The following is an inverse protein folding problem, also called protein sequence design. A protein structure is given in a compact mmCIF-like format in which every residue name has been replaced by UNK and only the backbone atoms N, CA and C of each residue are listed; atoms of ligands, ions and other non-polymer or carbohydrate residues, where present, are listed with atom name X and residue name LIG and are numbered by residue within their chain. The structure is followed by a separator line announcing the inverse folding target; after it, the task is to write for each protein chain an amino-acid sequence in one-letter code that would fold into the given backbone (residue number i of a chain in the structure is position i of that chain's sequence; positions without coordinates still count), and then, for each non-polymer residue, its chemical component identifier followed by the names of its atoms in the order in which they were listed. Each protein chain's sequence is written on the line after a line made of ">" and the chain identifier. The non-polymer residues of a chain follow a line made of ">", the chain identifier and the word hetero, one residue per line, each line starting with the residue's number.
data_IF_575739343418
#
_entry.id   IF_575739343418
#
_cell.length_a   1.000
_cell.length_b   1.000
_cell.length_c   1.000
_cell.angle_alpha   90.00
_cell.angle_beta   90.00
_cell.angle_gamma   90.00
#
_symmetry.space_group_name_H-M   'P 1'
#
loop_
_entity.id
_entity.type
_entity.pdbx_description
1 polymer ?
#
# COMPACT_ATOMS: atom_id res chain seq x y z
N UNK A 1 -23.45 -18.57 44.01
CA UNK A 1 -23.28 -17.89 42.54
C UNK A 1 -21.89 -17.90 42.39
N UNK A 2 -21.93 -18.38 41.31
CA UNK A 2 -20.83 -18.43 40.67
C UNK A 2 -20.65 -18.31 39.29
N UNK A 3 -19.95 -17.14 38.67
CA UNK A 3 -20.05 -16.52 37.30
C UNK A 3 -18.92 -17.39 36.64
N UNK A 4 -18.72 -17.64 35.54
CA UNK A 4 -17.62 -18.76 34.57
C UNK A 4 -17.79 -17.65 33.85
N UNK A 5 -16.68 -16.55 34.05
CA UNK A 5 -15.96 -15.73 32.41
C UNK A 5 -15.80 -16.74 31.35
N UNK A 6 -16.75 -16.41 30.53
CA UNK A 6 -16.04 -17.09 29.11
C UNK A 6 -15.26 -16.29 28.49
N UNK A 7 -14.00 -16.37 28.08
CA UNK A 7 -13.12 -15.55 27.31
C UNK A 7 -13.66 -15.83 25.70
N UNK A 8 -14.15 -14.81 25.39
CA UNK A 8 -14.63 -14.84 23.73
C UNK A 8 -13.79 -14.91 23.18
N UNK A 9 -13.68 -16.34 22.01
CA UNK A 9 -12.32 -16.07 20.97
C UNK A 9 -13.09 -15.70 20.14
N UNK A 10 -12.49 -14.43 19.66
CA UNK A 10 -12.60 -13.86 18.58
C UNK A 10 -11.46 -14.51 17.58
N UNK A 11 -12.46 -15.63 16.84
CA UNK A 11 -11.40 -16.02 15.28
C UNK A 11 -11.40 -14.90 14.17
N UNK A 12 -10.24 -14.55 13.64
CA UNK A 12 -10.35 -13.68 12.86
C UNK A 12 -9.92 -14.90 11.44
N UNK A 13 -11.21 -14.86 11.07
CA UNK A 13 -11.16 -15.51 9.46
C UNK A 13 -10.61 -15.08 8.29
N UNK A 14 -9.61 -15.36 8.17
CA UNK A 14 -8.63 -14.79 7.05
C UNK A 14 -9.36 -15.14 5.48
N UNK A 15 -9.28 -14.04 4.73
CA UNK A 15 -10.47 -14.49 3.30
C UNK A 15 -9.35 -14.53 2.55
N UNK A 16 -9.89 -15.27 1.43
CA UNK A 16 -9.20 -15.38 0.12
C UNK A 16 -8.31 -14.50 -0.16
N UNK A 17 -6.79 -14.75 -0.55
CA UNK A 17 -6.45 -13.86 -1.66
C UNK A 17 -6.99 -13.62 -2.92
N UNK A 18 -7.48 -12.25 -3.37
CA UNK A 18 -8.23 -12.04 -4.35
C UNK A 18 -7.19 -12.02 -5.56
N UNK A 19 -7.47 -12.42 -6.94
CA UNK A 19 -7.03 -12.93 -7.95
C UNK A 19 -6.43 -11.37 -8.70
N UNK A 20 -5.42 -11.26 -9.10
CA UNK A 20 -4.19 -10.13 -8.98
C UNK A 20 -4.00 -10.05 -10.83
N UNK A 21 -4.28 -9.14 -11.49
CA UNK A 21 -4.11 -9.37 -12.99
C UNK A 21 -4.00 -7.67 -12.85
N UNK A 22 -2.51 -7.24 -13.31
CA UNK A 22 -2.05 -5.90 -13.96
C UNK A 22 -2.40 -5.76 -15.35
N UNK A 23 -2.88 -4.42 -15.40
CA UNK A 23 -2.78 -3.74 -17.10
C UNK A 23 -1.75 -3.91 -17.52
N UNK A 24 -1.42 -4.52 -18.60
CA UNK A 24 -0.18 -4.49 -19.75
C UNK A 24 0.06 -2.71 -20.41
N UNK A 25 -0.72 -2.00 -19.60
CA UNK A 25 -1.30 -0.61 -20.86
C UNK A 25 -0.11 0.67 -19.33
N UNK A 26 -0.17 1.72 -19.88
CA UNK A 26 0.46 3.14 -19.40
C UNK A 26 1.62 2.84 -18.06
N UNK A 27 2.82 2.32 -18.90
CA UNK A 27 3.93 2.37 -18.15
C UNK A 27 4.02 1.59 -16.82
N UNK A 28 3.29 1.00 -15.99
CA UNK A 28 3.22 -0.29 -15.30
C UNK A 28 1.71 0.20 -14.00
N UNK A 29 1.13 -0.99 -14.11
CA UNK A 29 -0.10 -0.94 -13.33
C UNK A 29 -0.10 -1.86 -11.88
N UNK A 30 1.83 -1.75 -11.19
CA UNK A 30 1.79 -2.85 -10.20
C UNK A 30 1.37 -2.21 -8.99
N UNK A 31 1.53 -0.87 -8.55
CA UNK A 31 1.25 -0.31 -7.26
C UNK A 31 -0.48 -0.31 -7.45
N UNK A 32 -0.79 -0.14 -8.53
CA UNK A 32 -2.64 0.16 -8.49
C UNK A 32 -3.17 -1.34 -8.11
N UNK A 33 -2.49 -2.22 -8.80
CA UNK A 33 -3.24 -3.91 -8.96
C UNK A 33 -2.58 -4.61 -7.15
N UNK A 34 -1.86 -3.71 -6.35
CA UNK A 34 -1.19 -4.09 -5.10
C UNK A 34 -2.70 -3.54 -4.22
N UNK A 35 -2.78 -2.00 -4.16
CA UNK A 35 -4.18 -1.49 -3.44
C UNK A 35 -5.17 -2.09 -3.69
N UNK A 36 -5.53 -2.19 -5.28
CA UNK A 36 -6.70 -3.14 -5.50
C UNK A 36 -7.20 -4.21 -5.17
N UNK A 37 -6.08 -5.09 -4.52
CA UNK A 37 -6.11 -6.51 -4.20
C UNK A 37 -6.13 -6.34 -3.14
N UNK A 38 -6.03 -5.14 -2.36
CA UNK A 38 -5.77 -4.93 -0.95
C UNK A 38 -7.36 -4.64 -0.04
N UNK A 39 -7.47 -3.45 -1.29
CA UNK A 39 -9.12 -3.15 -1.08
C UNK A 39 -10.34 -4.37 -1.45
N UNK A 40 -10.15 -5.33 -1.80
CA UNK A 40 -11.01 -6.66 -2.72
C UNK A 40 -10.62 -7.60 -1.04
N UNK A 41 -9.57 -7.54 -0.84
CA UNK A 41 -9.24 -8.47 0.64
C UNK A 41 -10.09 -7.99 1.84
N UNK A 42 -10.13 -6.81 1.59
CA UNK A 42 -10.70 -5.83 2.16
C UNK A 42 -12.33 -5.50 2.80
N UNK A 43 -12.93 -6.31 1.43
CA UNK A 43 -14.32 -5.66 0.92
C UNK A 43 -14.65 -4.77 0.31
N UNK A 44 -13.73 -3.91 0.00
CA UNK A 44 -13.82 -2.27 -1.22
C UNK A 44 -13.12 -2.94 -2.74
N UNK A 45 -14.30 -2.57 -3.37
CA UNK A 45 -13.99 -2.80 -4.90
C UNK A 45 -14.12 -1.48 -5.74
N UNK A 46 -12.41 -1.53 -5.36
CA UNK A 46 -11.50 -0.32 -6.43
C UNK A 46 -11.54 -0.61 -7.65
N UNK A 47 -11.25 0.33 -8.57
CA UNK A 47 -10.28 -0.02 -10.21
C UNK A 47 -9.17 0.67 -9.96
N UNK A 48 -7.95 -0.22 -10.30
CA UNK A 48 -7.04 -0.07 -10.69
C UNK A 48 -6.91 1.95 -11.23
N UNK A 49 -7.67 1.76 -12.33
CA UNK A 49 -7.90 3.21 -12.91
C UNK A 49 -8.43 4.48 -11.16
N UNK A 50 -9.11 4.07 -10.87
CA UNK A 50 -9.33 4.99 -9.59
C UNK A 50 -8.22 5.10 -9.01
N UNK A 51 -7.46 4.29 -8.69
CA UNK A 51 -6.17 4.36 -7.86
C UNK A 51 -5.18 5.24 -8.62
N UNK A 52 -4.96 4.76 -10.06
CA UNK A 52 -4.14 5.97 -10.76
C UNK A 52 -4.43 7.43 -11.05
N UNK A 53 -5.73 7.71 -11.13
CA UNK A 53 -6.48 9.00 -11.28
C UNK A 53 -6.21 9.29 -9.87
N UNK A 54 -6.29 9.08 -8.57
CA UNK A 54 -5.36 9.57 -7.51
C UNK A 54 -4.33 10.08 -7.75
N UNK A 55 -3.71 8.94 -7.81
CA UNK A 55 -2.57 9.24 -7.99
C UNK A 55 -1.94 10.28 -9.06
N UNK A 56 -2.35 10.68 -10.07
CA UNK A 56 -2.61 11.47 -11.08
C UNK A 56 -1.46 10.87 -12.03
N UNK A 57 -1.23 10.38 -11.79
CA UNK A 57 0.21 9.59 -12.38
C UNK A 57 0.59 7.85 -12.95
N UNK A 58 1.20 7.72 -13.75
CA UNK A 58 1.40 6.21 -14.15
C UNK A 58 2.31 5.59 -12.86
N UNK A 59 2.73 6.01 -11.90
CA UNK A 59 3.90 5.00 -11.09
C UNK A 59 3.40 5.40 -9.80
N UNK A 60 3.55 4.21 -8.66
CA UNK A 60 3.33 4.14 -7.75
C UNK A 60 4.11 4.11 -6.70
N UNK A 61 5.11 4.81 -7.20
CA UNK A 61 6.65 3.78 -6.77
C UNK A 61 7.25 4.84 -5.92
N UNK A 62 6.99 6.41 -4.93
CA UNK A 62 7.66 6.95 -4.52
C UNK A 62 7.27 8.56 -4.41
N UNK A 63 7.60 8.80 -2.97
CA UNK A 63 7.34 10.34 -2.53
C UNK A 63 8.04 11.27 -4.00
N UNK A 64 7.63 12.00 -5.23
CA UNK A 64 8.54 12.50 -5.89
C UNK A 64 8.39 14.19 -5.52
N UNK A 65 9.07 14.76 -4.69
CA UNK A 65 9.50 16.24 -4.89
C UNK A 65 9.16 16.77 -6.22
N UNK A 66 8.61 17.55 -6.48
CA UNK A 66 8.92 18.76 -7.86
C UNK A 66 10.55 18.47 -8.42
N UNK A 67 11.45 18.63 -7.55
CA UNK A 67 12.84 18.39 -8.43
C UNK A 67 13.22 16.98 -8.67
N UNK A 68 12.52 15.84 -7.93
CA UNK A 68 12.69 14.91 -8.50
C UNK A 68 11.84 14.51 -9.66
N UNK A 69 10.44 15.27 -9.94
CA UNK A 69 10.25 15.39 -11.07
C UNK A 69 10.46 15.78 -12.34
N UNK A 70 11.55 16.72 -12.02
CA UNK A 70 12.59 17.25 -13.05
C UNK A 70 13.86 16.34 -13.72
N UNK A 71 14.36 15.45 -12.68
CA UNK A 71 15.25 14.93 -12.93
C UNK A 71 15.13 13.37 -13.81
N UNK A 72 13.44 12.73 -13.26
CA UNK A 72 13.86 11.19 -13.80
C UNK A 72 12.95 11.25 -15.40
N UNK A 73 13.01 12.44 -15.74
CA UNK A 73 12.43 12.04 -17.45
C UNK A 73 13.37 11.73 -18.63
N UNK A 74 14.77 10.81 -18.76
CA UNK A 74 15.01 10.18 -19.61
C UNK A 74 14.38 8.73 -20.16
N UNK A 75 13.18 8.20 -19.27
CA UNK A 75 12.92 7.51 -19.42
C UNK A 75 11.43 7.10 -19.53
N UNK A 76 10.52 8.81 -20.16
CA UNK A 76 9.27 9.25 -19.99
C UNK A 76 8.20 8.51 -20.00
N UNK A 77 7.82 8.06 -18.63
CA UNK A 77 6.75 8.24 -17.93
C UNK A 77 6.71 9.21 -16.95
N UNK A 78 5.72 9.85 -16.88
CA UNK A 78 5.06 10.79 -16.35
C UNK A 78 4.79 10.72 -15.12
N UNK A 79 5.08 11.86 -13.87
CA UNK A 79 4.67 11.91 -12.80
C UNK A 79 4.20 10.93 -11.98
N UNK A 80 4.97 10.37 -10.83
CA UNK A 80 4.70 9.19 -9.74
C UNK A 80 4.03 10.04 -8.67
N UNK A 81 2.76 9.55 -8.29
CA UNK A 81 2.38 10.52 -7.08
C UNK A 81 2.69 9.55 -6.11
N UNK A 82 2.39 10.23 -4.71
CA UNK A 82 3.25 9.07 -3.21
C UNK A 82 1.86 8.11 -2.58
N UNK A 83 2.24 6.92 -2.55
CA UNK A 83 1.88 5.88 -2.13
C UNK A 83 0.54 6.49 -1.32
N UNK A 84 1.24 7.26 -0.27
CA UNK A 84 0.78 7.63 1.34
C UNK A 84 -0.56 8.59 0.73
N UNK A 85 -0.12 9.51 0.00
CA UNK A 85 -1.51 10.36 -0.35
C UNK A 85 -2.44 9.78 -0.95
N UNK A 86 -2.64 8.54 -1.95
CA UNK A 86 -3.10 7.58 -2.63
C UNK A 86 -4.20 6.57 -1.33
N UNK A 87 -3.45 6.36 -0.40
CA UNK A 87 -4.01 5.52 0.78
C UNK A 87 -4.98 6.32 1.30
N UNK A 88 -4.55 7.63 2.18
CA UNK A 88 -5.53 8.63 2.35
C UNK A 88 -6.38 8.88 1.63
N UNK A 89 -6.01 9.92 0.41
CA UNK A 89 -7.13 9.74 -0.53
C UNK A 89 -8.48 8.98 -0.72
N UNK A 90 -8.23 7.30 -0.74
CA UNK A 90 -8.83 6.31 -1.04
C UNK A 90 -9.22 5.81 0.64
N UNK A 91 -8.87 6.19 1.66
CA UNK A 91 -9.59 6.09 3.08
C UNK A 91 -9.14 4.80 3.56
N UNK A 92 -7.80 4.17 3.35
CA UNK A 92 -7.12 3.38 3.71
C UNK A 92 -6.83 3.72 5.01
N UNK A 93 -7.08 2.57 6.25
CA UNK A 93 -6.36 2.89 7.41
C UNK A 93 -4.94 2.10 7.06
N UNK A 94 -3.57 2.89 7.81
CA UNK A 94 -2.34 1.83 7.10
C UNK A 94 -1.56 2.41 8.32
N UNK A 95 -0.38 1.72 8.18
CA UNK A 95 0.96 2.18 9.49
C UNK A 95 2.19 1.95 7.97
N UNK A 96 3.16 3.22 8.08
CA UNK A 96 3.75 3.37 7.06
C UNK A 96 5.49 3.31 7.76
N UNK A 97 6.23 2.62 7.24
CA UNK A 97 7.65 2.72 7.61
C UNK A 97 8.29 3.97 7.67
N UNK A 98 9.01 4.58 8.66
CA UNK A 98 9.78 6.15 8.38
C UNK A 98 10.99 5.70 7.63
N UNK A 99 11.23 5.58 6.56
CA UNK A 99 12.71 5.73 6.09
C UNK A 99 13.01 6.91 5.92
N UNK A 100 12.53 8.16 6.24
CA UNK A 100 13.28 9.38 6.19
C UNK A 100 13.93 9.34 7.56
N UNK A 101 13.74 8.71 8.48
CA UNK A 101 14.26 9.00 10.00
C UNK A 101 14.91 7.73 10.50
N UNK A 102 15.07 6.71 10.06
CA UNK A 102 15.34 5.62 9.96
C UNK A 102 16.44 5.28 9.94
N UNK A 103 17.42 4.86 10.87
CA UNK A 103 18.95 4.65 11.33
C UNK A 103 19.79 3.85 9.94
N UNK A 104 20.87 4.21 9.28
CA UNK A 104 21.35 3.59 8.35
C UNK A 104 22.24 2.24 8.94
N UNK A 105 22.39 1.28 8.37
CA UNK A 105 21.78 0.53 7.12
C UNK A 105 20.31 0.62 7.59
N UNK A 106 19.00 0.49 7.21
CA UNK A 106 17.51 0.71 7.04
C UNK A 106 17.02 -0.88 7.43
N UNK A 107 18.02 -2.05 6.28
CA UNK A 107 17.51 -2.95 6.23
C UNK A 107 17.37 -3.79 7.47
N UNK A 108 17.85 -4.20 8.36
CA UNK A 108 17.80 -4.87 9.33
C UNK A 108 16.33 -4.49 10.35
N UNK A 109 16.61 -2.77 10.71
CA UNK A 109 15.28 -2.30 11.10
C UNK A 109 13.96 -2.46 10.61
N UNK A 110 14.07 -2.69 9.26
CA UNK A 110 12.71 -2.78 8.39
C UNK A 110 12.27 -4.11 8.40
N UNK A 111 13.03 -5.39 8.00
CA UNK A 111 12.55 -6.52 8.51
C UNK A 111 12.08 -6.87 9.97
N UNK A 112 12.36 -6.13 10.98
CA UNK A 112 12.32 -6.14 12.62
C UNK A 112 10.62 -5.34 12.48
N UNK A 113 10.54 -4.53 11.58
CA UNK A 113 9.29 -3.83 11.34
C UNK A 113 8.13 -4.32 11.08
N UNK A 114 8.23 -5.14 9.63
CA UNK A 114 7.51 -5.91 8.92
C UNK A 114 7.21 -7.58 9.67
N UNK A 115 8.16 -7.63 10.80
CA UNK A 115 7.48 -9.30 11.87
C UNK A 115 6.34 -8.50 12.52
N UNK A 116 6.62 -7.65 13.31
CA UNK A 116 6.05 -6.66 14.24
C UNK A 116 4.28 -6.67 13.45
N UNK A 117 4.49 -6.33 12.19
CA UNK A 117 3.11 -6.00 11.83
C UNK A 117 2.07 -6.99 11.06
N UNK A 118 2.93 -8.54 10.91
CA UNK A 118 2.75 -10.03 10.70
C UNK A 118 2.14 -10.34 12.23
N UNK A 119 2.18 -10.34 13.38
CA UNK A 119 1.89 -10.54 14.46
C UNK A 119 0.95 -9.92 14.86
N UNK A 120 0.13 -8.97 14.54
CA UNK A 120 -1.22 -7.93 14.30
C UNK A 120 -2.23 -8.98 14.18
#
# INVERSE_FOLDING_TARGET
>A
MSRSNSKQRTSSVRLDIPPRKQWPHGHGYCGETVVQAFGLYNGAWISQQIVRDVNKGEYLIHHVTPEDDQQRRPYGGGGGGDPLTTLTTLKFSYIAWDYQNACQPQFPAYCCWIKQCLLQ
#
